data_IF_682346749038
#
_entry.id   IF_682346749038
#
_cell.length_a   1.000
_cell.length_b   1.000
_cell.length_c   1.000
_cell.angle_alpha   90.00
_cell.angle_beta   90.00
_cell.angle_gamma   90.00
#
_symmetry.space_group_name_H-M   'P 1'
#
loop_
_entity.id
_entity.type
_entity.pdbx_description
1 polymer ?
#
# COMPACT_ATOMS: atom_id res chain seq x y z
N UNK A 1 -0.02 11.15 -3.51
CA UNK A 1 1.29 10.61 -3.97
C UNK A 1 1.46 9.35 -4.24
N UNK A 2 0.72 8.15 -3.35
CA UNK A 2 -0.07 6.74 -4.15
C UNK A 2 -0.73 6.65 -4.84
N UNK A 3 -1.81 7.31 -4.67
CA UNK A 3 -2.60 7.23 -5.79
C UNK A 3 -2.81 7.25 -6.92
N UNK A 4 -1.92 8.28 -7.10
CA UNK A 4 -1.46 8.82 -8.30
C UNK A 4 -0.50 7.95 -9.19
N UNK A 5 0.65 6.88 -8.31
CA UNK A 5 1.78 6.23 -8.97
C UNK A 5 1.02 4.90 -9.22
N UNK A 6 0.18 4.40 -7.88
CA UNK A 6 -0.21 3.11 -7.83
C UNK A 6 -1.62 3.13 -8.59
N UNK A 7 -2.17 1.66 -8.34
CA UNK A 7 -3.61 1.59 -9.36
C UNK A 7 -4.47 1.06 -7.79
N UNK A 8 -3.71 1.93 -6.67
CA UNK A 8 -4.40 1.70 -4.95
C UNK A 8 -6.34 2.21 -5.09
N UNK A 9 -6.79 1.54 -4.94
CA UNK A 9 -8.53 2.11 -4.84
C UNK A 9 -8.68 2.72 -3.28
N UNK A 10 -7.61 2.15 -2.63
CA UNK A 10 -8.36 2.33 -0.95
C UNK A 10 -7.08 2.10 -0.48
N UNK A 11 -6.84 3.49 0.51
CA UNK A 11 -5.80 3.91 1.42
C UNK A 11 -6.10 4.02 3.25
N UNK A 12 -5.62 3.51 4.10
CA UNK A 12 -5.77 3.87 5.20
C UNK A 12 -4.50 3.76 6.25
N UNK A 13 -4.07 4.41 7.06
CA UNK A 13 -3.03 4.69 7.98
C UNK A 13 -3.15 4.60 9.25
N UNK A 14 -2.86 4.02 9.50
CA UNK A 14 -2.78 3.72 11.22
C UNK A 14 -1.52 4.09 12.04
N UNK A 15 -1.57 5.11 13.13
CA UNK A 15 -0.83 5.37 14.18
C UNK A 15 -0.38 4.22 15.00
N UNK A 16 0.42 3.30 15.49
CA UNK A 16 0.69 2.94 16.42
C UNK A 16 1.49 3.85 17.57
N UNK A 17 -0.23 3.63 18.57
CA UNK A 17 0.01 4.68 20.00
C UNK A 17 0.81 3.48 20.72
N UNK A 18 0.68 2.26 21.00
CA UNK A 18 1.27 1.39 22.37
C UNK A 18 0.98 -0.07 21.65
N UNK A 19 2.50 -0.82 22.29
CA UNK A 19 2.23 -2.24 21.90
C UNK A 19 0.82 -2.75 23.15
N UNK A 20 0.56 -3.96 23.06
CA UNK A 20 0.17 -4.66 23.86
C UNK A 20 0.28 -5.86 24.53
N UNK A 21 1.62 -6.35 23.91
CA UNK A 21 2.56 -7.61 25.56
C UNK A 21 3.87 -6.80 25.14
N UNK A 22 4.67 -7.33 26.59
CA UNK A 22 5.95 -6.50 26.94
C UNK A 22 6.79 -6.67 25.46
N UNK A 23 7.21 -8.14 24.59
CA UNK A 23 7.94 -8.09 23.77
C UNK A 23 7.58 -8.14 22.14
N UNK A 24 6.73 -7.16 22.49
CA UNK A 24 6.01 -7.18 20.63
C UNK A 24 6.75 -5.60 20.27
N UNK A 25 7.60 -5.41 19.20
CA UNK A 25 8.88 -4.77 18.27
C UNK A 25 7.96 -3.40 18.29
N UNK A 26 9.00 -2.64 18.33
CA UNK A 26 8.16 -1.44 17.64
C UNK A 26 7.84 -1.46 16.31
N UNK A 27 6.13 -1.11 16.48
CA UNK A 27 6.01 -0.60 15.20
C UNK A 27 5.77 1.10 15.42
N UNK A 28 5.86 1.88 14.03
CA UNK A 28 5.47 3.08 14.52
C UNK A 28 4.21 3.47 13.57
N UNK A 29 3.89 2.70 12.84
CA UNK A 29 2.65 2.85 11.77
C UNK A 29 1.88 1.27 11.30
N UNK A 30 0.77 1.17 11.01
CA UNK A 30 0.11 0.34 9.89
C UNK A 30 -0.45 0.69 9.00
N UNK A 31 -0.12 0.65 7.27
CA UNK A 31 -0.59 1.25 6.19
C UNK A 31 -1.09 -0.42 5.40
N UNK A 32 -2.92 0.01 5.27
CA UNK A 32 -3.46 -0.93 4.16
C UNK A 32 -3.80 -0.10 2.60
N UNK A 33 -3.40 -0.61 2.36
CA UNK A 33 -3.63 -0.43 0.65
C UNK A 33 -4.12 -1.49 -0.16
N UNK A 34 -5.38 -1.13 -1.19
CA UNK A 34 -6.29 -1.85 -1.74
C UNK A 34 -5.68 -2.08 -3.19
N UNK A 35 -5.83 -3.22 -3.93
CA UNK A 35 -5.53 -3.22 -5.18
C UNK A 35 -6.30 -4.18 -6.10
N UNK A 36 -6.63 -4.03 -7.35
CA UNK A 36 -7.43 -4.75 -7.86
C UNK A 36 -6.49 -6.29 -8.12
N UNK A 37 -7.43 -7.28 -8.05
CA UNK A 37 -7.14 -8.53 -8.12
C UNK A 37 -5.85 -8.75 -9.05
N UNK A 38 -5.94 -8.30 -10.36
CA UNK A 38 -4.75 -8.77 -10.99
C UNK A 38 -3.56 -8.30 -10.43
N UNK A 39 -3.46 -7.40 -9.41
CA UNK A 39 -2.31 -6.61 -9.14
C UNK A 39 -1.52 -7.51 -8.22
N UNK A 40 -1.79 -8.56 -7.91
CA UNK A 40 -1.32 -9.84 -7.33
C UNK A 40 -0.47 -10.57 -8.16
N UNK A 41 -0.45 -10.36 -9.42
CA UNK A 41 -0.06 -11.14 -10.58
C UNK A 41 0.67 -10.13 -11.49
N UNK A 42 0.48 -8.81 -11.89
CA UNK A 42 0.65 -8.05 -13.03
C UNK A 42 1.25 -6.76 -12.42
N UNK A 43 2.48 -6.47 -12.44
CA UNK A 43 3.18 -5.28 -12.20
C UNK A 43 2.41 -4.11 -12.79
N UNK A 44 2.27 -3.94 -14.00
CA UNK A 44 1.31 -3.14 -14.75
C UNK A 44 -0.10 -3.29 -14.12
N UNK A 45 -0.79 -3.90 -14.04
CA UNK A 45 -2.17 -3.69 -13.58
C UNK A 45 -1.57 -3.11 -11.79
N UNK A 46 -0.69 -3.43 -10.79
CA UNK A 46 -0.50 -3.28 -9.58
C UNK A 46 0.29 -1.37 -9.97
N UNK A 47 0.62 -1.17 -10.97
CA UNK A 47 0.74 0.49 -11.12
C UNK A 47 -0.34 1.07 -11.79
N UNK A 48 -1.04 0.31 -12.60
CA UNK A 48 -2.16 1.03 -13.64
C UNK A 48 -1.48 1.42 -14.77
N UNK A 49 -0.54 1.19 -15.26
CA UNK A 49 0.36 1.30 -16.47
C UNK A 49 -0.20 1.21 -17.25
N UNK A 50 -0.23 1.98 -18.44
CA UNK A 50 -0.79 1.50 -19.91
C UNK A 50 0.43 0.91 -20.42
N UNK A 51 1.08 0.71 -20.15
CA UNK A 51 2.73 0.27 -21.11
C UNK A 51 3.57 0.37 -20.29
N UNK A 52 4.77 -0.46 -20.77
CA UNK A 52 6.20 -0.41 -20.23
C UNK A 52 6.76 1.21 -20.08
N UNK A 53 6.60 2.34 -20.52
CA UNK A 53 7.48 3.76 -20.38
C UNK A 53 6.53 4.05 -19.62
N UNK A 54 4.95 3.94 -19.58
CA UNK A 54 4.23 4.63 -18.30
C UNK A 54 4.72 3.52 -16.90
N UNK A 55 4.86 2.31 -16.99
CA UNK A 55 5.46 1.56 -16.18
C UNK A 55 6.46 1.99 -15.37
N UNK A 56 7.68 2.18 -16.63
CA UNK A 56 8.90 2.84 -15.69
C UNK A 56 9.07 3.79 -14.95
N UNK A 57 8.36 4.94 -15.67
CA UNK A 57 7.61 6.30 -15.18
C UNK A 57 7.16 6.16 -13.83
N UNK A 58 6.13 5.48 -13.68
CA UNK A 58 5.39 5.39 -12.34
C UNK A 58 6.04 4.46 -11.26
N UNK A 59 6.93 3.79 -11.83
CA UNK A 59 8.14 2.69 -10.78
C UNK A 59 8.59 4.30 -10.05
N UNK A 60 9.71 4.98 -11.30
CA UNK A 60 10.77 5.80 -10.51
C UNK A 60 9.81 7.02 -10.09
N UNK A 61 9.01 7.35 -10.03
CA UNK A 61 8.30 8.40 -9.01
C UNK A 61 7.79 7.83 -7.80
N UNK A 62 7.61 6.60 -7.79
CA UNK A 62 6.99 5.65 -6.44
C UNK A 62 8.56 5.89 -5.84
N UNK A 63 9.80 5.10 -6.12
CA UNK A 63 11.13 4.98 -5.48
C UNK A 63 11.77 6.50 -5.16
N UNK A 64 12.04 7.76 -6.23
CA UNK A 64 11.74 8.76 -5.54
C UNK A 64 11.12 9.77 -4.44
N UNK A 65 9.84 8.87 -4.38
CA UNK A 65 9.01 9.51 -3.50
C UNK A 65 9.22 8.79 -2.12
N UNK A 66 9.58 7.52 -1.80
CA UNK A 66 9.56 6.63 -0.81
C UNK A 66 10.89 7.13 0.03
N UNK A 67 12.00 7.60 -1.33
CA UNK A 67 13.26 7.69 -1.00
C UNK A 67 13.73 8.93 -0.09
N UNK A 68 13.11 9.59 -0.57
CA UNK A 68 12.71 11.42 0.34
C UNK A 68 12.40 11.12 1.57
N UNK A 69 11.93 10.57 2.02
CA UNK A 69 11.40 9.84 3.39
C UNK A 69 11.91 8.90 4.30
N UNK A 70 12.44 8.08 4.07
CA UNK A 70 13.39 6.37 4.02
C UNK A 70 12.36 5.95 4.12
N UNK A 71 11.21 6.06 3.68
CA UNK A 71 10.14 4.92 3.55
C UNK A 71 10.76 3.56 2.50
N UNK A 72 12.05 3.58 2.53
CA UNK A 72 12.50 2.23 1.38
C UNK A 72 13.01 1.21 2.65
N UNK A 73 12.67 1.50 3.88
CA UNK A 73 13.92 1.03 4.54
C UNK A 73 12.90 0.28 5.89
N UNK A 74 12.94 -0.94 6.55
CA UNK A 74 12.30 -1.36 7.55
C UNK A 74 10.30 -1.42 7.28
N UNK A 75 10.26 -1.39 6.08
CA UNK A 75 8.84 -1.69 5.49
C UNK A 75 8.65 -3.82 5.36
N UNK A 76 7.96 -3.98 6.23
CA UNK A 76 7.45 -5.22 6.30
C UNK A 76 5.81 -5.32 5.46
N UNK A 77 5.55 -5.74 4.12
CA UNK A 77 4.50 -6.36 3.62
C UNK A 77 4.39 -7.72 3.62
N UNK A 78 3.05 -7.72 3.60
CA UNK A 78 2.07 -8.96 3.52
C UNK A 78 0.29 -8.56 2.80
N UNK A 79 0.44 -9.70 1.59
CA UNK A 79 -0.74 -9.73 1.13
C UNK A 79 -1.68 -10.21 1.69
N UNK A 80 -2.61 -9.42 2.09
CA UNK A 80 -4.08 -9.94 2.50
C UNK A 80 -4.96 -9.86 1.30
N UNK A 81 -6.24 -10.51 1.79
CA UNK A 81 -7.44 -9.93 1.73
C UNK A 81 -8.71 -9.48 2.46
N UNK A 82 -8.97 -8.30 1.72
CA UNK A 82 -10.18 -7.50 2.44
C UNK A 82 -12.03 -7.85 1.93
N UNK A 83 -12.80 -8.49 3.09
CA UNK A 83 -14.02 -8.79 3.00
C UNK A 83 -14.75 -8.16 3.66
N UNK A 84 -15.74 -7.44 3.30
CA UNK A 84 -17.04 -6.90 3.96
C UNK A 84 -18.37 -7.58 4.28
N UNK A 85 -17.93 -8.27 5.43
CA UNK A 85 -19.41 -9.15 6.02
C UNK A 85 -20.62 -8.74 6.07
N UNK A 86 -20.42 -7.47 6.83
CA UNK A 86 -21.60 -6.79 6.85
C UNK A 86 -21.21 -5.16 7.26
N UNK A 87 -22.22 -4.23 6.37
CA UNK A 87 -22.09 -2.92 6.48
C UNK A 87 -22.80 -2.13 7.37
N UNK A 88 -22.70 -1.68 8.53
CA UNK A 88 -23.44 -0.54 8.94
C UNK A 88 -24.37 0.60 8.57
N UNK A 89 -23.48 0.94 7.13
CA UNK A 89 -24.05 1.89 6.45
C UNK A 89 -25.33 1.36 5.13
N UNK A 90 -26.35 1.81 5.45
CA UNK A 90 -27.21 1.55 3.87
C UNK A 90 -27.61 2.09 2.96
N UNK A 91 -27.26 1.34 1.88
CA UNK A 91 -27.43 2.28 0.49
C UNK A 91 -28.20 3.52 0.33
#
# INVERSE_FOLDING_TARGET
MAIEAQATFGYTQNWVVRALTPEAPGIAGIVEELFPVAATTDLKAFFGAADDNDLRNRISRMVASTSAFGANQNIDTVPTSRYVFRTPFKD
#
